data_IF_226041932013
#
_entry.id   IF_226041932013
#
_cell.length_a   1.000
_cell.length_b   1.000
_cell.length_c   1.000
_cell.angle_alpha   90.00
_cell.angle_beta   90.00
_cell.angle_gamma   90.00
#
_symmetry.space_group_name_H-M   'P 1'
#
loop_
_entity.id
_entity.type
_entity.pdbx_description
1 polymer ?
#
# COMPACT_ATOMS: atom_id res chain seq x y z
N UNK A 1 11.83 -8.51 -50.20
CA UNK A 1 12.85 -9.02 -49.08
C UNK A 1 13.03 -7.75 -47.64
N UNK A 2 12.44 -7.96 -47.15
CA UNK A 2 12.16 -7.20 -45.99
C UNK A 2 13.71 -7.70 -44.79
N UNK A 3 14.40 -7.07 -44.97
CA UNK A 3 15.64 -7.74 -44.34
C UNK A 3 15.26 -6.83 -42.24
N UNK A 4 14.90 -7.88 -41.62
CA UNK A 4 14.81 -7.63 -40.04
C UNK A 4 16.36 -7.56 -39.64
N UNK A 5 16.93 -6.70 -39.22
CA UNK A 5 18.09 -6.75 -38.38
C UNK A 5 18.27 -6.79 -36.62
N UNK A 6 18.50 -7.91 -36.21
CA UNK A 6 18.62 -8.09 -34.63
C UNK A 6 19.12 -7.58 -34.14
N UNK A 7 19.42 -7.08 -33.25
CA UNK A 7 20.51 -6.17 -32.43
C UNK A 7 21.14 -7.46 -31.50
N UNK A 8 22.22 -8.21 -31.84
CA UNK A 8 22.12 -9.23 -30.33
C UNK A 8 22.95 -8.52 -29.27
N UNK A 9 22.23 -8.98 -28.09
CA UNK A 9 23.01 -9.25 -26.72
C UNK A 9 24.32 -9.13 -26.10
N UNK A 10 24.36 -8.03 -25.35
CA UNK A 10 25.29 -7.67 -24.22
C UNK A 10 24.65 -8.10 -22.45
N UNK A 11 24.91 -9.03 -21.96
CA UNK A 11 24.19 -9.28 -20.70
C UNK A 11 25.50 -9.26 -19.88
N UNK A 12 26.35 -8.26 -19.42
CA UNK A 12 27.01 -8.13 -18.39
C UNK A 12 26.72 -8.53 -16.96
N UNK A 13 26.76 -9.78 -16.50
CA UNK A 13 26.95 -10.34 -15.63
C UNK A 13 27.71 -9.61 -14.32
N UNK A 14 27.53 -8.91 -14.05
CA UNK A 14 28.67 -8.81 -12.05
C UNK A 14 28.05 -9.66 -11.20
N UNK A 15 29.15 -10.57 -10.88
CA UNK A 15 28.68 -11.22 -9.51
C UNK A 15 29.68 -10.49 -8.93
N UNK A 16 29.47 -9.88 -7.84
CA UNK A 16 29.80 -9.54 -5.88
C UNK A 16 29.25 -10.21 -5.20
N UNK A 17 30.23 -11.44 -4.64
CA UNK A 17 31.03 -11.11 -3.17
C UNK A 17 29.54 -11.33 -2.30
N UNK A 18 29.40 -12.77 -1.43
CA UNK A 18 28.69 -12.86 -0.22
C UNK A 18 30.30 -12.89 0.86
N UNK A 19 29.94 -11.57 1.91
CA UNK A 19 30.63 -11.19 2.95
C UNK A 19 29.31 -11.89 4.05
N UNK A 20 29.84 -12.97 4.71
CA UNK A 20 29.17 -13.90 5.80
C UNK A 20 29.95 -13.22 7.04
N UNK A 21 29.77 -12.34 7.56
CA UNK A 21 30.06 -11.66 9.06
C UNK A 21 28.89 -12.19 9.78
N UNK A 22 28.94 -13.20 10.28
CA UNK A 22 28.45 -13.99 11.69
C UNK A 22 29.26 -13.33 13.11
N UNK A 23 29.03 -12.26 13.72
CA UNK A 23 29.89 -12.07 14.97
C UNK A 23 28.27 -11.96 15.99
N UNK A 24 28.06 -13.23 16.30
CA UNK A 24 27.83 -13.37 17.74
C UNK A 24 28.97 -13.62 18.26
N UNK A 25 28.67 -12.75 19.73
CA UNK A 25 29.89 -13.47 21.04
C UNK A 25 29.59 -11.91 22.02
N UNK A 26 28.79 -12.16 23.42
CA UNK A 26 28.48 -12.64 24.16
C UNK A 26 29.76 -12.65 25.00
N UNK A 27 29.34 -11.65 26.16
CA UNK A 27 30.66 -11.97 27.39
C UNK A 27 31.38 -10.53 27.08
N UNK A 28 31.51 -9.61 28.71
CA UNK A 28 31.18 -9.97 30.00
C UNK A 28 31.48 -8.11 30.08
N UNK A 29 31.67 -7.43 31.41
CA UNK A 29 31.26 -8.12 33.18
C UNK A 29 30.79 -7.27 33.82
N UNK A 30 29.97 -7.21 35.10
CA UNK A 30 29.90 -6.36 36.22
C UNK A 30 28.32 -5.74 36.07
N UNK A 31 27.96 -6.02 37.73
CA UNK A 31 28.20 -6.17 38.85
C UNK A 31 27.29 -6.96 39.33
N UNK A 32 27.73 -8.01 40.26
CA UNK A 32 27.19 -8.67 41.27
C UNK A 32 26.05 -8.31 42.11
N UNK A 33 25.15 -8.56 42.84
CA UNK A 33 24.68 -8.73 44.35
C UNK A 33 23.12 -9.23 44.13
N UNK A 34 22.25 -10.36 44.11
CA UNK A 34 22.02 -10.67 45.53
C UNK A 34 20.71 -10.48 46.18
N UNK A 35 19.88 -10.40 45.98
CA UNK A 35 19.17 -11.61 47.14
C UNK A 35 17.93 -12.46 46.51
N UNK A 36 17.64 -13.48 47.37
CA UNK A 36 16.72 -14.15 47.79
C UNK A 36 15.08 -14.11 46.73
N UNK A 37 14.92 -15.15 46.78
CA UNK A 37 14.51 -16.89 47.02
C UNK A 37 13.39 -17.49 46.49
N UNK A 38 12.90 -18.62 46.42
CA UNK A 38 12.22 -19.47 44.92
C UNK A 38 10.99 -20.25 45.92
N UNK A 39 10.12 -20.16 44.63
CA UNK A 39 9.23 -21.87 44.70
C UNK A 39 8.38 -21.61 43.08
N UNK A 40 8.85 -23.04 42.41
CA UNK A 40 8.52 -24.44 42.05
C UNK A 40 6.59 -24.32 41.66
N UNK A 41 6.35 -24.42 40.35
CA UNK A 41 6.58 -25.59 39.72
C UNK A 41 5.04 -26.23 39.77
N UNK A 42 4.44 -26.58 38.37
CA UNK A 42 3.50 -27.79 37.86
C UNK A 42 2.30 -27.01 36.93
N UNK A 43 2.40 -27.54 36.16
CA UNK A 43 1.54 -28.61 35.25
C UNK A 43 0.25 -28.86 35.77
N UNK A 44 -0.96 -28.42 34.61
CA UNK A 44 -1.14 -29.23 33.30
C UNK A 44 -2.38 -28.82 32.74
N UNK A 45 -2.58 -29.67 31.50
CA UNK A 45 -3.25 -28.87 30.53
C UNK A 45 -4.93 -29.00 29.94
N UNK A 46 -5.46 -28.16 29.15
CA UNK A 46 -6.58 -28.85 28.33
C UNK A 46 -8.03 -28.32 28.96
N UNK A 47 -8.85 -27.51 28.05
CA UNK A 47 -9.74 -28.46 27.24
C UNK A 47 -10.43 -27.90 26.51
N UNK A 48 -10.49 -28.27 24.99
CA UNK A 48 -11.95 -27.89 24.27
C UNK A 48 -13.20 -28.26 24.46
N UNK A 49 -14.32 -27.29 24.41
CA UNK A 49 -15.57 -28.16 24.21
C UNK A 49 -15.79 -27.73 22.56
N UNK A 50 -16.58 -28.63 21.99
CA UNK A 50 -16.83 -28.64 20.48
C UNK A 50 -18.76 -27.76 20.50
N UNK A 51 -19.17 -27.22 19.44
CA UNK A 51 -20.46 -27.12 19.01
C UNK A 51 -21.23 -26.40 19.50
N UNK A 52 -21.76 -25.61 18.67
CA UNK A 52 -23.17 -25.19 18.47
C UNK A 52 -23.52 -23.54 17.41
N UNK A 53 -24.04 -23.80 16.25
CA UNK A 53 -24.95 -23.00 15.53
C UNK A 53 -26.55 -22.92 16.34
N UNK A 54 -26.81 -21.68 16.09
CA UNK A 54 -28.28 -21.71 15.64
C UNK A 54 -28.55 -20.85 14.49
N UNK A 55 -29.70 -21.64 13.80
CA UNK A 55 -30.58 -20.83 12.77
C UNK A 55 -30.97 -19.70 12.62
N UNK A 56 -30.96 -18.92 12.08
CA UNK A 56 -32.21 -17.58 12.25
C UNK A 56 -33.01 -17.18 13.02
N UNK A 57 -33.18 -16.00 13.40
CA UNK A 57 -34.08 -15.29 13.50
C UNK A 57 -33.90 -13.78 12.83
N UNK A 58 -35.49 -13.44 12.53
CA UNK A 58 -35.62 -12.50 11.60
C UNK A 58 -36.21 -11.20 12.33
N UNK A 59 -36.20 -9.88 12.17
CA UNK A 59 -35.68 -8.90 13.17
C UNK A 59 -35.44 -7.17 12.09
N UNK A 60 -36.29 -6.99 11.07
CA UNK A 60 -36.75 -5.90 10.39
C UNK A 60 -36.58 -4.71 11.91
N UNK A 61 -36.25 -3.56 11.04
CA UNK A 61 -36.62 -2.19 11.31
C UNK A 61 -35.60 -1.56 10.95
N UNK A 62 -35.05 -0.56 9.93
CA UNK A 62 -34.98 0.50 9.34
C UNK A 62 -34.55 1.45 9.67
N UNK A 63 -33.19 2.19 8.83
CA UNK A 63 -33.09 3.77 9.06
C UNK A 63 -32.05 4.06 8.15
N UNK A 64 -31.84 4.42 6.83
CA UNK A 64 -30.92 5.12 6.27
C UNK A 64 -30.78 4.52 4.74
N UNK A 65 -31.44 4.66 3.66
CA UNK A 65 -31.34 4.28 1.97
C UNK A 65 -30.31 5.42 1.64
N UNK A 66 -29.44 4.65 1.07
CA UNK A 66 -29.01 4.78 -0.59
C UNK A 66 -29.03 3.49 -1.12
N UNK A 67 -29.85 3.26 -2.00
CA UNK A 67 -30.31 2.15 -2.58
C UNK A 67 -29.90 2.15 -3.80
N UNK A 68 -28.68 0.81 -3.51
CA UNK A 68 -28.41 -0.48 -4.79
C UNK A 68 -28.85 -1.44 -3.71
N UNK A 69 -30.03 -2.00 -4.23
CA UNK A 69 -30.14 -3.43 -4.41
C UNK A 69 -28.70 -4.42 -4.75
N UNK A 70 -28.73 -5.21 -3.90
CA UNK A 70 -27.55 -6.20 -4.69
C UNK A 70 -28.35 -6.83 -5.57
N UNK A 71 -28.74 -6.74 -6.62
CA UNK A 71 -28.53 -7.86 -7.85
C UNK A 71 -27.48 -8.78 -7.59
N UNK A 72 -27.97 -10.22 -7.53
CA UNK A 72 -26.80 -10.90 -7.27
C UNK A 72 -26.24 -11.23 -8.29
N UNK A 73 -25.43 -10.70 -9.21
CA UNK A 73 -24.59 -10.41 -9.75
C UNK A 73 -23.99 -11.55 -9.48
N UNK A 74 -23.38 -12.71 -10.29
CA UNK A 74 -22.12 -13.88 -9.97
C UNK A 74 -21.20 -13.15 -9.56
N UNK A 75 -19.97 -13.27 -8.74
CA UNK A 75 -19.30 -13.02 -8.24
C UNK A 75 -18.28 -12.44 -9.47
N UNK A 76 -18.10 -11.37 -9.78
CA UNK A 76 -17.17 -11.07 -10.54
C UNK A 76 -15.70 -11.13 -10.67
N UNK A 77 -15.50 -11.59 -9.04
CA UNK A 77 -14.30 -12.32 -8.79
C UNK A 77 -14.06 -13.45 -8.87
N UNK A 78 -13.85 -13.92 -9.52
CA UNK A 78 -13.23 -15.97 -9.44
C UNK A 78 -12.95 -16.44 -8.49
N UNK A 79 -13.93 -17.72 -8.15
CA UNK A 79 -13.52 -18.23 -6.16
C UNK A 79 -11.79 -18.18 -6.38
N UNK A 80 -11.60 -17.35 -5.30
CA UNK A 80 -10.08 -17.85 -4.75
C UNK A 80 -9.15 -17.17 -5.72
N UNK A 81 -9.41 -16.25 -6.36
CA UNK A 81 -8.50 -15.08 -6.84
C UNK A 81 -8.40 -13.78 -6.51
N UNK A 82 -7.37 -13.37 -6.53
CA UNK A 82 -6.98 -11.61 -5.89
C UNK A 82 -7.83 -10.66 -6.92
N UNK A 83 -8.06 -9.69 -6.01
CA UNK A 83 -8.21 -8.93 -7.44
C UNK A 83 -6.94 -7.90 -7.63
N UNK A 84 -5.93 -7.95 -7.35
CA UNK A 84 -4.80 -7.70 -7.99
C UNK A 84 -4.22 -8.49 -8.71
N UNK A 85 -4.78 -9.64 -8.94
CA UNK A 85 -4.43 -10.79 -9.93
C UNK A 85 -5.02 -10.43 -11.17
N UNK A 86 -6.48 -10.03 -11.49
CA UNK A 86 -7.28 -10.19 -12.33
C UNK A 86 -7.14 -7.90 -12.83
N UNK A 87 -6.92 -7.08 -12.22
CA UNK A 87 -6.63 -5.98 -12.75
C UNK A 87 -5.39 -5.37 -12.16
N UNK A 88 -5.28 -4.20 -12.56
CA UNK A 88 -4.07 -2.94 -12.47
C UNK A 88 -4.47 -2.34 -11.34
N UNK A 89 -3.90 -2.53 -10.70
CA UNK A 89 -4.28 -1.29 -9.46
C UNK A 89 -3.08 -0.46 -8.98
N UNK A 90 -1.74 -0.58 -9.94
CA UNK A 90 -0.65 0.64 -9.98
C UNK A 90 -1.43 1.99 -9.90
N UNK A 91 -1.58 2.91 -8.98
CA UNK A 91 -1.72 4.06 -8.22
C UNK A 91 -2.85 4.16 -7.37
N UNK A 92 -3.27 2.77 -6.75
CA UNK A 92 -4.29 2.88 -6.17
C UNK A 92 -3.96 3.39 -5.20
N UNK A 93 -4.51 4.18 -4.15
CA UNK A 93 -3.92 4.65 -2.49
C UNK A 93 -4.48 4.00 -1.80
N UNK A 94 -5.34 2.69 -1.75
CA UNK A 94 -5.59 1.55 -0.75
C UNK A 94 -4.60 0.32 -0.78
N UNK A 95 -3.96 -0.30 -0.30
CA UNK A 95 -3.13 -1.19 0.27
C UNK A 95 -3.76 -2.44 -1.63
N UNK A 96 -2.79 -3.53 -1.62
CA UNK A 96 -3.18 -4.54 -2.11
C UNK A 96 -3.52 -5.37 -1.29
N UNK A 97 -3.74 -5.52 0.38
CA UNK A 97 -4.71 -6.43 1.24
C UNK A 97 -5.98 -5.90 1.21
N UNK A 98 -6.24 -4.70 1.47
CA UNK A 98 -7.52 -3.79 1.55
C UNK A 98 -8.15 -4.24 -0.01
N UNK A 99 -7.74 -3.87 -0.92
CA UNK A 99 -8.88 -4.21 -2.30
C UNK A 99 -9.29 -5.48 -2.41
N UNK A 100 -8.16 -6.85 -1.69
CA UNK A 100 -8.27 -8.18 -1.69
C UNK A 100 -9.31 -8.76 -0.92
N UNK A 101 -9.15 -7.86 0.29
CA UNK A 101 -10.50 -8.15 1.36
C UNK A 101 -11.79 -7.72 0.71
N UNK A 102 -11.83 -6.12 0.08
CA UNK A 102 -13.00 -6.01 -0.38
C UNK A 102 -13.71 -7.05 -1.11
N UNK A 103 -13.04 -7.39 -2.48
CA UNK A 103 -13.18 -8.33 -3.02
C UNK A 103 -13.57 -9.73 -2.51
N UNK A 104 -13.31 -10.00 -2.05
CA UNK A 104 -13.32 -11.36 -0.61
C UNK A 104 -14.78 -11.22 -0.16
N UNK A 105 -14.67 -10.18 0.86
CA UNK A 105 -16.25 -9.49 1.69
C UNK A 105 -17.31 -9.68 0.61
N UNK A 106 -17.08 -8.47 -0.74
CA UNK A 106 -18.20 -8.14 -1.44
C UNK A 106 -18.23 -8.97 -2.99
N UNK A 107 -17.44 -10.19 -2.85
CA UNK A 107 -17.61 -11.00 -4.20
C UNK A 107 -17.19 -10.38 -5.65
N UNK A 108 -16.83 -9.19 -5.13
CA UNK A 108 -16.56 -8.55 -6.50
C UNK A 108 -15.50 -7.68 -6.23
N UNK A 109 -14.49 -7.35 -7.42
CA UNK A 109 -13.46 -6.60 -7.16
C UNK A 109 -13.85 -5.13 -7.72
N UNK A 110 -13.30 -3.84 -6.82
CA UNK A 110 -13.55 -2.76 -6.22
C UNK A 110 -12.71 -1.86 -7.59
N UNK A 111 -13.57 -1.13 -8.43
CA UNK A 111 -12.58 -0.63 -9.68
C UNK A 111 -11.02 0.07 -9.05
N UNK A 112 -10.43 0.12 -9.71
CA UNK A 112 -8.76 1.21 -9.67
C UNK A 112 -9.09 2.54 -8.90
N UNK A 113 -9.27 3.01 -8.03
CA UNK A 113 -9.33 4.50 -7.26
C UNK A 113 -8.10 4.95 -7.58
N UNK A 114 -8.06 6.15 -8.71
CA UNK A 114 -6.75 6.96 -8.89
C UNK A 114 -6.89 7.74 -8.26
N UNK A 115 -4.98 7.71 -7.35
CA UNK A 115 -4.85 8.84 -6.25
C UNK A 115 -5.37 10.46 -6.78
N UNK A 116 -5.36 10.80 -6.30
CA UNK A 116 -6.14 12.53 -6.41
C UNK A 116 -4.69 13.04 -7.35
N UNK A 117 -4.88 13.25 -9.04
CA UNK A 117 -4.18 13.47 -10.05
C UNK A 117 -3.61 14.57 -9.50
N UNK A 118 -2.25 14.77 -9.23
CA UNK A 118 -1.34 15.71 -9.10
C UNK A 118 -2.21 17.15 -9.51
N UNK A 119 -2.36 18.07 -8.42
CA UNK A 119 -3.08 19.14 -8.25
C UNK A 119 -2.11 20.30 -8.88
N UNK A 120 -2.80 21.03 -10.03
CA UNK A 120 -1.44 22.05 -10.45
C UNK A 120 -1.32 21.62 -11.92
N UNK A 121 -0.24 22.18 -12.76
CA UNK A 121 0.20 22.43 -14.24
C UNK A 121 1.03 21.30 -14.40
N UNK A 122 1.48 20.50 -15.02
CA UNK A 122 2.59 19.53 -15.54
C UNK A 122 3.76 20.59 -15.56
N UNK A 123 5.04 20.22 -14.66
CA UNK A 123 6.14 20.72 -15.20
C UNK A 123 6.67 20.48 -16.55
N UNK A 124 7.11 21.51 -16.76
CA UNK A 124 8.03 21.28 -18.17
C UNK A 124 9.36 20.94 -18.05
N UNK A 125 9.98 19.37 -18.78
CA UNK A 125 11.35 19.52 -18.48
C UNK A 125 12.56 20.73 -18.67
N UNK A 126 13.30 21.36 -17.67
CA UNK A 126 14.20 22.15 -17.96
C UNK A 126 13.60 23.37 -17.37
N UNK A 127 12.25 23.73 -16.92
CA UNK A 127 11.62 24.69 -16.99
C UNK A 127 11.30 25.14 -15.50
N UNK A 128 11.43 26.32 -14.80
CA UNK A 128 10.75 25.95 -13.20
C UNK A 128 9.60 26.55 -13.30
N UNK A 129 8.84 26.37 -12.35
CA UNK A 129 7.34 26.74 -12.57
C UNK A 129 6.76 27.44 -12.52
N UNK A 130 7.77 28.94 -11.32
CA UNK A 130 7.70 29.97 -11.71
C UNK A 130 7.89 30.84 -13.34
N UNK A 131 8.18 30.42 -13.96
CA UNK A 131 8.81 30.66 -15.47
C UNK A 131 7.54 29.50 -16.26
N UNK A 132 6.57 29.30 -15.95
CA UNK A 132 5.91 27.91 -16.71
C UNK A 132 4.22 28.85 -16.13
N UNK A 133 3.78 29.14 -14.97
CA UNK A 133 2.91 29.98 -14.31
C UNK A 133 2.95 30.99 -13.66
N UNK A 134 1.51 31.83 -13.71
CA UNK A 134 1.93 33.30 -13.42
C UNK A 134 1.74 33.27 -11.58
N UNK A 135 2.49 33.10 -10.66
CA UNK A 135 2.27 33.03 -8.60
C UNK A 135 2.06 34.13 -8.57
N UNK A 136 1.67 35.77 -9.23
CA UNK A 136 1.65 36.57 -8.61
C UNK A 136 0.51 36.70 -7.74
N UNK A 137 1.00 37.18 -6.46
CA UNK A 137 -0.27 37.08 -5.46
C UNK A 137 0.10 36.15 -4.64
N UNK A 138 0.99 34.95 -4.70
CA UNK A 138 1.16 33.86 -4.08
C UNK A 138 1.91 33.96 -2.66
N UNK A 139 1.30 33.42 -1.39
CA UNK A 139 2.26 34.01 -0.60
C UNK A 139 3.68 33.04 -0.47
N UNK A 140 3.78 31.86 -0.90
CA UNK A 140 5.10 31.38 -0.96
C UNK A 140 5.77 31.39 -1.75
N UNK A 141 7.52 31.29 -1.50
CA UNK A 141 8.53 31.87 -2.05
C UNK A 141 8.50 31.22 -3.31
N UNK A 142 9.05 31.60 -4.58
CA UNK A 142 9.21 31.49 -5.63
C UNK A 142 10.57 29.94 -5.45
N UNK A 143 11.23 29.94 -4.22
CA UNK A 143 12.09 28.87 -4.40
C UNK A 143 11.11 27.52 -3.92
N UNK A 144 10.09 28.00 -3.10
CA UNK A 144 9.10 26.57 -2.86
C UNK A 144 8.36 26.14 -3.70
N UNK A 145 8.09 27.17 -4.92
CA UNK A 145 7.21 26.61 -5.54
C UNK A 145 8.03 25.84 -6.30
N UNK A 146 9.28 26.35 -6.98
CA UNK A 146 10.81 25.32 -7.93
C UNK A 146 10.54 24.37 -7.15
N UNK A 147 10.77 24.19 -5.89
CA UNK A 147 11.18 22.68 -5.52
C UNK A 147 9.90 21.80 -5.47
N UNK A 148 8.55 22.70 -5.23
CA UNK A 148 7.53 21.38 -5.32
C UNK A 148 7.25 21.07 -6.74
N UNK A 149 7.64 21.68 -7.72
CA UNK A 149 7.60 21.31 -8.70
C UNK A 149 8.20 20.32 -9.16
N UNK A 150 9.52 20.42 -8.59
CA UNK A 150 11.22 19.38 -9.19
C UNK A 150 10.60 17.97 -8.79
N UNK A 151 10.12 18.37 -7.33
CA UNK A 151 9.74 16.95 -6.54
C UNK A 151 8.61 16.15 -6.74
N UNK A 152 7.53 16.53 -7.19
CA UNK A 152 6.01 16.05 -7.87
C UNK A 152 6.20 16.26 -9.36
N UNK A 153 6.95 16.59 -10.17
CA UNK A 153 6.91 16.75 -11.58
C UNK A 153 5.65 17.99 -11.96
N UNK A 154 4.97 18.32 -10.49
CA UNK A 154 3.87 19.28 -11.03
C UNK A 154 3.76 20.52 -10.36
N UNK A 155 4.23 22.13 -11.23
CA UNK A 155 3.86 22.88 -10.62
C UNK A 155 2.58 23.26 -10.10
N UNK A 156 2.70 23.49 -8.55
CA UNK A 156 1.54 23.50 -7.90
C UNK A 156 0.33 24.34 -8.32
N UNK A 157 -0.59 24.36 -7.54
CA UNK A 157 -1.87 25.63 -8.30
C UNK A 157 -1.44 27.11 -7.55
N UNK A 158 -1.77 28.19 -7.90
CA UNK A 158 -1.37 29.31 -7.28
C UNK A 158 -2.55 29.63 -6.06
N UNK A 159 -1.75 30.18 -4.79
CA UNK A 159 -2.42 30.45 -3.67
C UNK A 159 -2.70 31.75 -3.74
N UNK A 160 -4.24 32.47 -3.35
CA UNK A 160 -4.59 33.82 -3.16
C UNK A 160 -4.24 34.01 -1.60
N UNK A 161 -4.17 35.10 -1.42
CA UNK A 161 -3.89 35.45 0.15
C UNK A 161 -5.65 35.29 0.69
#
# INVERSE_FOLDING_TARGET
MSARKTPMLALAAVALGLALTACGNSGGDGDVNVDAAPTATATSPAQTPTAQSPSADDGTATGGASSQTPTASKPDRGTGVKCTDQRDYAGDPRSNAEINSIGADTGTCPEPQSGKAPSGTPKQDGVKCTDQVNYAGDPRPNAEINSIGEETGTCPPVRDK
#
